data_IF_441503339035
#
_entry.id   IF_441503339035
#
_cell.length_a   1.000
_cell.length_b   1.000
_cell.length_c   1.000
_cell.angle_alpha   90.00
_cell.angle_beta   90.00
_cell.angle_gamma   90.00
#
_symmetry.space_group_name_H-M   'P 1'
#
loop_
_entity.id
_entity.type
_entity.pdbx_description
1 polymer ?
#
# COMPACT_ATOMS: atom_id res chain seq x y z
N UNK A 1 -16.12 -2.85 -102.42
CA UNK A 1 -17.37 -3.11 -102.14
C UNK A 1 -17.83 -3.83 -100.60
N UNK A 2 -18.27 -3.28 -99.56
CA UNK A 2 -19.14 -3.88 -98.66
C UNK A 2 -18.77 -2.77 -97.11
N UNK A 3 -19.74 -2.00 -97.08
CA UNK A 3 -19.95 -1.09 -95.67
C UNK A 3 -19.86 -2.01 -94.72
N UNK A 4 -18.67 -1.47 -93.34
CA UNK A 4 -18.70 -1.83 -91.73
C UNK A 4 -18.70 -0.57 -91.42
N UNK A 5 -19.24 0.11 -90.85
CA UNK A 5 -20.15 0.56 -89.56
C UNK A 5 -19.18 0.40 -88.48
N UNK A 6 -18.15 2.06 -88.56
CA UNK A 6 -17.70 2.53 -86.92
C UNK A 6 -18.67 3.28 -86.33
N UNK A 7 -19.44 2.87 -85.36
CA UNK A 7 -20.03 3.84 -84.09
C UNK A 7 -19.30 3.59 -83.17
N UNK A 8 -19.21 4.77 -82.34
CA UNK A 8 -18.71 4.90 -81.10
C UNK A 8 -19.89 5.67 -80.18
N UNK A 9 -19.51 5.92 -78.83
CA UNK A 9 -19.88 6.90 -78.03
C UNK A 9 -21.51 6.88 -77.74
N UNK A 10 -22.11 6.57 -77.06
CA UNK A 10 -23.01 7.49 -76.24
C UNK A 10 -24.06 6.75 -74.82
N UNK A 11 -24.12 6.23 -73.88
CA UNK A 11 -25.11 5.92 -72.80
C UNK A 11 -24.46 6.26 -71.57
N UNK A 12 -23.87 7.53 -71.30
CA UNK A 12 -24.00 8.29 -69.64
C UNK A 12 -25.70 8.65 -69.95
N UNK A 13 -26.01 7.58 -68.80
CA UNK A 13 -26.58 8.72 -67.94
C UNK A 13 -27.66 7.85 -66.62
N UNK A 14 -27.88 7.95 -65.67
CA UNK A 14 -28.39 7.21 -64.44
C UNK A 14 -27.97 6.15 -63.89
N UNK A 15 -27.36 6.25 -63.14
CA UNK A 15 -27.38 5.83 -61.36
C UNK A 15 -26.74 6.40 -60.84
N UNK A 16 -26.56 7.72 -60.13
CA UNK A 16 -25.23 8.53 -59.37
C UNK A 16 -26.30 9.47 -58.72
N UNK A 17 -27.29 9.76 -58.34
CA UNK A 17 -27.67 10.18 -57.32
C UNK A 17 -27.37 9.72 -55.68
N UNK A 18 -26.45 9.67 -55.35
CA UNK A 18 -26.34 10.14 -54.06
C UNK A 18 -26.90 11.02 -53.52
N UNK A 19 -27.96 11.42 -53.60
CA UNK A 19 -28.54 12.12 -52.93
C UNK A 19 -28.47 11.82 -51.32
N UNK A 20 -28.51 12.45 -50.39
CA UNK A 20 -28.89 12.43 -48.88
C UNK A 20 -30.10 11.74 -49.36
N UNK A 21 -30.43 10.71 -49.34
CA UNK A 21 -31.80 9.68 -48.59
C UNK A 21 -32.58 10.51 -47.73
N UNK A 22 -32.91 11.36 -47.30
CA UNK A 22 -33.91 12.28 -46.82
C UNK A 22 -35.24 11.91 -46.91
N UNK A 23 -35.94 10.87 -46.38
CA UNK A 23 -37.35 10.73 -46.55
C UNK A 23 -38.41 11.91 -46.03
N UNK A 24 -39.21 12.56 -46.87
CA UNK A 24 -39.68 13.16 -46.24
C UNK A 24 -40.47 13.01 -45.00
N UNK A 25 -41.28 11.81 -45.83
CA UNK A 25 -42.32 10.63 -44.84
C UNK A 25 -41.95 10.44 -43.59
N UNK A 26 -40.97 9.86 -43.16
CA UNK A 26 -39.81 9.54 -42.35
C UNK A 26 -39.46 10.99 -41.02
N UNK A 27 -39.05 11.74 -41.69
CA UNK A 27 -38.79 13.37 -41.10
C UNK A 27 -39.97 13.72 -40.60
N UNK A 28 -41.75 13.51 -41.02
CA UNK A 28 -42.71 13.95 -40.75
C UNK A 28 -43.24 13.54 -39.61
N UNK A 29 -43.29 11.82 -39.65
CA UNK A 29 -43.57 10.64 -39.27
C UNK A 29 -43.03 10.52 -37.96
N UNK A 30 -41.89 11.19 -37.88
CA UNK A 30 -40.46 11.66 -36.62
C UNK A 30 -41.18 12.82 -35.71
N UNK A 31 -41.60 13.53 -36.39
CA UNK A 31 -42.16 15.37 -35.94
C UNK A 31 -43.53 15.25 -35.63
N UNK A 32 -43.94 14.35 -36.09
CA UNK A 32 -45.62 14.05 -35.51
C UNK A 32 -45.31 13.09 -33.83
N UNK A 33 -44.55 12.27 -34.27
CA UNK A 33 -43.91 11.57 -32.61
C UNK A 33 -43.72 12.14 -31.72
N UNK A 34 -42.34 13.32 -31.97
CA UNK A 34 -42.08 14.07 -31.57
C UNK A 34 -42.99 14.80 -30.97
N UNK A 35 -44.36 15.46 -31.35
CA UNK A 35 -45.03 16.18 -30.93
C UNK A 35 -45.56 15.59 -29.84
N UNK A 36 -46.46 14.27 -30.25
CA UNK A 36 -46.94 13.36 -28.97
C UNK A 36 -45.78 13.48 -27.87
N UNK A 37 -44.85 12.75 -27.69
CA UNK A 37 -44.25 12.86 -26.74
C UNK A 37 -44.26 14.14 -25.79
N UNK A 38 -44.15 15.51 -26.68
CA UNK A 38 -44.33 16.59 -25.81
C UNK A 38 -45.93 17.49 -25.32
N UNK A 39 -46.58 16.77 -25.83
CA UNK A 39 -48.31 17.01 -24.81
C UNK A 39 -48.30 15.81 -23.95
N UNK A 40 -47.36 14.45 -24.35
CA UNK A 40 -47.94 13.82 -23.28
C UNK A 40 -46.59 14.13 -21.74
N UNK A 41 -45.64 14.60 -21.93
CA UNK A 41 -45.12 15.68 -21.03
C UNK A 41 -45.44 16.59 -20.32
N UNK A 42 -46.32 17.53 -21.09
CA UNK A 42 -47.26 18.61 -20.66
C UNK A 42 -48.10 17.84 -19.98
N UNK A 43 -48.77 17.07 -20.22
CA UNK A 43 -49.97 16.09 -19.67
C UNK A 43 -49.61 15.41 -17.95
N UNK A 44 -48.26 14.92 -18.02
CA UNK A 44 -47.50 14.54 -17.20
C UNK A 44 -47.12 15.89 -15.75
N UNK A 45 -46.62 17.03 -16.51
CA UNK A 45 -46.56 18.23 -15.23
C UNK A 45 -47.87 18.42 -14.81
N UNK A 46 -49.14 18.79 -16.07
CA UNK A 46 -50.41 19.02 -15.43
C UNK A 46 -51.01 17.95 -14.95
N UNK A 47 -50.80 16.85 -14.66
CA UNK A 47 -51.13 15.98 -13.29
C UNK A 47 -50.60 16.26 -12.03
N UNK A 48 -49.12 16.07 -12.04
CA UNK A 48 -48.84 16.27 -11.43
C UNK A 48 -49.09 17.19 -10.28
N UNK A 49 -49.66 18.58 -10.82
CA UNK A 49 -49.61 20.13 -10.27
C UNK A 49 -51.40 19.39 -9.49
N UNK A 50 -51.73 18.66 -10.75
CA UNK A 50 -53.39 18.23 -10.24
C UNK A 50 -53.54 17.38 -8.66
N UNK A 51 -52.16 16.86 -8.75
CA UNK A 51 -51.78 15.94 -7.33
C UNK A 51 -51.64 17.06 -6.46
N UNK A 52 -50.60 17.88 -6.54
CA UNK A 52 -50.56 18.79 -5.68
C UNK A 52 -51.86 19.52 -4.98
N UNK A 53 -52.34 20.00 -6.08
CA UNK A 53 -53.94 20.76 -5.62
C UNK A 53 -54.63 19.95 -5.23
N UNK A 54 -54.71 18.91 -5.36
CA UNK A 54 -55.69 17.69 -4.38
C UNK A 54 -55.15 17.73 -2.86
N UNK A 55 -53.52 17.29 -2.74
CA UNK A 55 -52.82 17.45 -1.46
C UNK A 55 -53.07 18.73 -0.84
N UNK A 56 -53.22 20.05 -1.66
CA UNK A 56 -53.52 21.28 -0.98
C UNK A 56 -55.07 21.36 -0.46
N UNK A 57 -55.85 20.55 -1.29
CA UNK A 57 -57.35 20.96 -0.63
C UNK A 57 -57.84 19.69 0.48
N UNK A 58 -57.12 18.61 0.50
CA UNK A 58 -56.71 18.30 1.73
C UNK A 58 -56.41 18.81 3.33
N UNK A 59 -55.18 19.27 2.87
CA UNK A 59 -54.08 20.17 3.59
C UNK A 59 -55.12 21.06 4.76
N UNK A 60 -56.16 21.83 3.31
CA UNK A 60 -56.79 23.19 4.04
C UNK A 60 -58.12 22.16 4.93
N UNK A 61 -58.00 21.19 4.90
CA UNK A 61 -59.41 21.00 5.36
C UNK A 61 -60.46 20.26 4.77
N UNK A 62 -60.35 19.96 3.46
CA UNK A 62 -61.06 19.36 2.23
C UNK A 62 -60.91 17.82 2.46
N UNK A 63 -62.23 17.22 2.06
CA UNK A 63 -62.17 15.95 2.33
C UNK A 63 -61.35 15.17 1.15
N UNK A 64 -60.84 14.37 2.35
CA UNK A 64 -59.81 13.44 1.07
C UNK A 64 -61.02 12.55 0.05
N UNK A 65 -60.53 12.44 -1.11
CA UNK A 65 -60.96 11.97 -2.62
C UNK A 65 -59.91 10.81 -2.75
N UNK A 66 -58.93 10.83 -2.46
CA UNK A 66 -58.30 9.55 -2.70
C UNK A 66 -57.15 10.30 -3.59
N UNK A 67 -56.09 9.91 -3.54
CA UNK A 67 -54.58 10.22 -5.06
C UNK A 67 -55.15 9.86 -6.08
N UNK A 68 -54.88 10.49 -7.04
CA UNK A 68 -54.84 10.16 -8.44
C UNK A 68 -54.49 8.69 -9.03
N UNK A 69 -54.79 7.81 -8.68
CA UNK A 69 -54.11 6.37 -9.27
C UNK A 69 -53.94 6.57 -10.69
N UNK A 70 -53.12 6.98 -11.65
CA UNK A 70 -53.26 6.98 -13.10
C UNK A 70 -52.59 8.81 -13.06
N UNK A 71 -53.08 8.43 -14.88
CA UNK A 71 -53.26 9.84 -15.44
C UNK A 71 -53.78 10.81 -15.60
N UNK A 72 -55.57 10.52 -15.09
CA UNK A 72 -56.45 11.53 -14.65
C UNK A 72 -57.35 10.79 -13.70
N UNK A 73 -58.03 12.15 -12.94
CA UNK A 73 -59.27 11.94 -12.71
C UNK A 73 -60.40 10.93 -12.36
N UNK A 74 -60.64 9.74 -11.25
CA UNK A 74 -61.56 8.81 -12.23
C UNK A 74 -63.19 9.56 -12.41
N UNK A 75 -64.12 9.40 -12.92
CA UNK A 75 -65.50 9.68 -12.89
C UNK A 75 -65.40 10.43 -11.60
N UNK A 76 -66.12 9.04 -10.50
CA UNK A 76 -66.46 8.99 -9.58
C UNK A 76 -65.62 10.67 -8.94
N UNK A 77 -64.14 10.26 -8.41
CA UNK A 77 -63.54 12.22 -8.16
C UNK A 77 -64.07 13.25 -8.71
N UNK A 78 -64.10 12.96 -10.45
CA UNK A 78 -65.08 14.26 -10.72
C UNK A 78 -66.15 14.46 -10.25
N UNK A 79 -66.73 13.93 -10.36
CA UNK A 79 -68.42 14.12 -9.65
C UNK A 79 -68.04 14.31 -7.93
N UNK A 80 -67.54 14.22 -7.41
CA UNK A 80 -67.21 14.18 -6.13
C UNK A 80 -66.94 15.63 -5.57
N UNK A 81 -65.75 16.26 -6.89
CA UNK A 81 -65.61 17.57 -6.91
C UNK A 81 -66.85 18.83 -7.48
N UNK A 82 -66.74 18.04 -8.48
CA UNK A 82 -67.92 18.99 -9.07
C UNK A 82 -69.39 19.02 -8.08
N UNK A 83 -69.46 18.21 -7.35
CA UNK A 83 -70.96 18.54 -5.97
C UNK A 83 -70.20 19.03 -4.70
N UNK A 84 -69.31 19.06 -4.47
CA UNK A 84 -69.08 20.00 -3.52
C UNK A 84 -68.58 21.40 -3.82
N UNK A 85 -67.99 21.56 -5.25
CA UNK A 85 -68.18 22.96 -5.88
C UNK A 85 -69.37 23.68 -5.75
N UNK A 86 -70.56 23.07 -5.97
CA UNK A 86 -71.99 23.80 -5.86
C UNK A 86 -72.41 23.51 -4.37
N UNK A 87 -71.50 22.99 -3.01
CA UNK A 87 -72.12 23.06 -1.92
C UNK A 87 -71.76 23.82 -1.29
N UNK A 88 -70.06 24.31 -1.23
CA UNK A 88 -68.87 25.17 -0.84
C UNK A 88 -69.35 26.47 -0.82
N UNK A 89 -68.92 27.03 0.66
CA UNK A 89 -69.48 28.56 0.73
C UNK A 89 -67.72 29.04 1.01
N UNK A 90 -66.95 28.70 1.34
CA UNK A 90 -65.62 29.11 1.34
C UNK A 90 -65.05 29.33 0.31
N UNK A 91 -65.05 30.88 -0.25
CA UNK A 91 -63.78 31.13 -1.03
C UNK A 91 -62.35 30.59 -2.23
N UNK A 92 -61.73 30.41 -0.99
CA UNK A 92 -61.00 29.48 -1.19
C UNK A 92 -60.73 28.17 -1.47
N UNK A 93 -61.65 27.05 -1.43
CA UNK A 93 -61.87 25.84 -1.44
C UNK A 93 -62.74 25.88 -2.62
N UNK A 94 -63.47 27.05 -2.85
CA UNK A 94 -64.23 26.97 -3.81
C UNK A 94 -63.00 27.05 -5.67
N UNK A 95 -61.69 27.95 -5.34
CA UNK A 95 -61.20 28.19 -6.14
C UNK A 95 -60.09 27.21 -6.06
N UNK A 96 -59.88 26.39 -5.25
CA UNK A 96 -58.55 25.61 -5.35
C UNK A 96 -59.53 24.25 -6.42
N UNK A 97 -61.22 23.83 -5.85
CA UNK A 97 -61.63 22.80 -6.67
C UNK A 97 -61.57 23.25 -8.25
N UNK A 98 -62.22 24.52 -8.68
CA UNK A 98 -62.48 25.41 -9.79
C UNK A 98 -60.65 24.35 -10.26
N UNK A 99 -59.83 25.16 -9.66
CA UNK A 99 -58.43 24.75 -10.59
C UNK A 99 -57.96 23.51 -10.73
N UNK A 100 -57.94 22.59 -9.96
CA UNK A 100 -57.99 21.44 -10.31
C UNK A 100 -58.54 20.69 -11.33
N UNK A 101 -60.50 21.00 -11.26
CA UNK A 101 -61.14 21.06 -12.91
C UNK A 101 -60.89 20.94 -14.11
N UNK A 102 -60.31 22.30 -13.98
CA UNK A 102 -59.81 23.24 -14.83
C UNK A 102 -58.41 22.56 -15.50
N UNK A 103 -58.04 21.95 -14.44
CA UNK A 103 -56.56 21.19 -15.06
C UNK A 103 -56.79 19.65 -15.38
N UNK A 104 -57.80 19.36 -14.87
CA UNK A 104 -57.88 18.34 -15.48
C UNK A 104 -58.70 18.16 -16.90
N UNK A 105 -59.62 19.45 -17.29
CA UNK A 105 -60.12 19.33 -18.38
C UNK A 105 -58.65 19.89 -19.38
N UNK A 106 -57.96 20.74 -18.73
CA UNK A 106 -56.80 20.58 -19.58
C UNK A 106 -55.99 19.17 -20.05
N UNK A 107 -55.95 17.92 -19.47
CA UNK A 107 -55.31 17.12 -19.61
C UNK A 107 -56.09 16.14 -20.27
N UNK A 108 -57.44 16.45 -20.24
CA UNK A 108 -58.67 15.35 -21.12
C UNK A 108 -58.15 15.95 -22.56
N UNK A 109 -58.09 17.35 -22.98
CA UNK A 109 -57.92 17.89 -24.09
C UNK A 109 -56.67 17.55 -24.97
N UNK A 110 -55.60 17.59 -24.12
CA UNK A 110 -54.01 17.13 -24.49
C UNK A 110 -54.51 15.64 -24.89
N UNK A 111 -55.17 15.28 -24.11
CA UNK A 111 -54.72 13.39 -24.44
C UNK A 111 -55.64 13.22 -26.04
N UNK A 112 -56.99 14.00 -26.18
CA UNK A 112 -57.28 14.12 -27.53
C UNK A 112 -56.81 14.38 -28.39
N UNK A 113 -56.27 15.38 -28.17
CA UNK A 113 -55.12 15.84 -29.45
C UNK A 113 -53.90 14.88 -29.34
N UNK A 114 -53.29 14.30 -28.35
CA UNK A 114 -52.29 12.75 -28.44
C UNK A 114 -52.92 11.50 -29.37
N UNK A 115 -53.90 11.38 -29.21
CA UNK A 115 -54.61 10.16 -29.89
C UNK A 115 -54.78 10.66 -31.50
N UNK A 116 -55.51 11.92 -31.62
CA UNK A 116 -56.18 12.49 -32.89
C UNK A 116 -54.56 12.44 -33.55
N UNK A 117 -53.15 13.25 -33.42
CA UNK A 117 -51.96 12.43 -33.90
C UNK A 117 -51.67 11.36 -34.10
N UNK A 118 -51.73 10.40 -33.06
CA UNK A 118 -51.52 9.35 -33.15
C UNK A 118 -52.49 8.19 -34.17
N UNK A 119 -53.40 8.72 -34.53
CA UNK A 119 -54.19 8.58 -36.02
C UNK A 119 -53.12 8.27 -37.12
N UNK A 120 -52.23 9.53 -37.25
CA UNK A 120 -51.98 9.70 -38.32
C UNK A 120 -50.19 9.22 -38.59
N UNK A 121 -49.65 8.23 -37.53
CA UNK A 121 -48.90 7.33 -37.37
C UNK A 121 -48.81 6.05 -37.97
N UNK A 122 -48.08 4.84 -38.22
CA UNK A 122 -48.48 4.09 -38.37
C UNK A 122 -48.45 3.10 -36.77
N UNK A 123 -49.01 2.11 -37.00
CA UNK A 123 -49.00 1.24 -35.43
C UNK A 123 -47.90 1.30 -35.23
N UNK A 124 -47.94 1.67 -33.56
CA UNK A 124 -46.91 1.33 -32.86
C UNK A 124 -46.91 0.09 -32.18
N UNK A 125 -45.43 -0.32 -31.58
CA UNK A 125 -45.34 -1.66 -30.87
C UNK A 125 -45.45 -1.41 -29.65
N UNK A 126 -46.27 -1.91 -28.60
CA UNK A 126 -46.43 -1.51 -27.49
C UNK A 126 -45.44 -2.43 -26.67
N UNK A 127 -44.72 -1.74 -25.60
CA UNK A 127 -43.21 -2.58 -25.11
C UNK A 127 -44.14 -3.54 -24.53
N UNK A 128 -43.03 -4.36 -24.20
CA UNK A 128 -43.19 -5.68 -23.12
C UNK A 128 -41.93 -6.18 -22.21
N UNK A 129 -42.59 -6.69 -21.13
CA UNK A 129 -40.76 -6.81 -20.43
C UNK A 129 -40.31 -7.73 -21.02
N UNK A 130 -38.79 -6.96 -21.63
CA UNK A 130 -37.61 -8.02 -21.54
C UNK A 130 -37.46 -7.23 -23.11
N UNK A 131 -38.63 -6.65 -23.74
CA UNK A 131 -38.14 -6.21 -25.28
C UNK A 131 -37.32 -4.88 -24.73
N UNK A 132 -35.91 -4.80 -26.54
CA UNK A 132 -35.34 -4.41 -26.59
C UNK A 132 -35.47 -3.70 -27.98
N UNK A 133 -35.20 -2.36 -28.06
CA UNK A 133 -35.66 -0.90 -28.96
C UNK A 133 -34.74 -1.20 -30.28
N UNK A 134 -33.39 -1.88 -29.84
CA UNK A 134 -33.24 -2.59 -30.99
C UNK A 134 -33.76 -4.00 -32.00
N UNK A 135 -34.08 -4.72 -31.38
CA UNK A 135 -34.58 -5.76 -31.86
C UNK A 135 -36.12 -5.96 -32.27
N UNK A 136 -37.07 -5.03 -31.43
CA UNK A 136 -38.06 -3.95 -32.11
C UNK A 136 -37.90 -3.81 -33.24
N UNK A 137 -37.20 -2.82 -33.89
CA UNK A 137 -36.48 -1.86 -34.57
C UNK A 137 -36.30 -2.94 -35.86
N UNK A 138 -34.89 -4.44 -35.72
CA UNK A 138 -34.76 -5.60 -36.20
C UNK A 138 -36.22 -6.52 -36.95
N UNK A 139 -36.93 -6.51 -36.17
CA UNK A 139 -38.34 -6.87 -36.77
C UNK A 139 -38.98 -6.22 -36.97
N UNK A 140 -39.43 -4.90 -36.85
CA UNK A 140 -40.24 -4.41 -38.10
C UNK A 140 -39.37 -4.17 -39.08
N UNK A 141 -37.97 -3.90 -39.84
CA UNK A 141 -37.26 -3.73 -40.92
C UNK A 141 -37.74 -4.88 -41.84
N UNK A 142 -37.23 -6.61 -40.93
CA UNK A 142 -36.97 -7.57 -41.56
C UNK A 142 -37.92 -7.97 -42.15
N UNK A 143 -38.73 -8.29 -40.60
CA UNK A 143 -40.07 -9.29 -40.86
C UNK A 143 -41.55 -8.43 -41.68
N UNK A 144 -41.47 -6.99 -41.56
CA UNK A 144 -42.49 -6.47 -42.37
C UNK A 144 -42.26 -5.64 -43.27
N UNK A 145 -40.98 -5.07 -43.34
CA UNK A 145 -40.91 -4.56 -44.31
C UNK A 145 -39.60 -5.51 -45.35
N UNK A 146 -39.51 -6.26 -45.32
CA UNK A 146 -38.79 -7.43 -45.89
C UNK A 146 -37.49 -7.20 -45.87
N UNK A 147 -36.85 -6.41 -45.34
CA UNK A 147 -35.26 -6.37 -45.52
C UNK A 147 -34.17 -7.35 -45.19
N UNK A 148 -33.00 -8.20 -45.94
CA UNK A 148 -32.33 -8.83 -45.55
C UNK A 148 -31.75 -8.04 -44.13
N UNK A 149 -31.30 -9.05 -43.49
CA UNK A 149 -31.09 -8.40 -42.21
C UNK A 149 -29.51 -7.81 -41.74
N UNK A 150 -28.65 -7.82 -43.03
CA UNK A 150 -27.56 -7.28 -42.67
C UNK A 150 -28.05 -5.53 -43.44
N UNK A 151 -29.00 -5.27 -44.59
CA UNK A 151 -29.01 -3.83 -44.60
C UNK A 151 -30.05 -3.29 -43.54
N UNK A 152 -30.98 -3.97 -42.43
CA UNK A 152 -31.63 -3.96 -41.56
C UNK A 152 -30.66 -3.53 -40.68
N UNK A 153 -29.73 -4.11 -39.85
CA UNK A 153 -28.84 -3.75 -39.01
C UNK A 153 -27.79 -2.31 -39.43
N UNK A 154 -27.96 -2.23 -40.73
CA UNK A 154 -27.19 -0.52 -41.08
C UNK A 154 -28.19 0.14 -40.60
N UNK A 155 -29.22 -0.08 -41.17
CA UNK A 155 -30.21 1.00 -40.56
C UNK A 155 -30.26 1.71 -39.29
N UNK A 156 -30.44 0.02 -38.52
CA UNK A 156 -30.86 0.29 -37.14
C UNK A 156 -28.83 0.83 -36.29
N UNK A 157 -28.78 0.70 -36.85
CA UNK A 157 -27.25 1.16 -36.36
C UNK A 157 -27.16 2.55 -36.38
N UNK A 158 -27.75 3.09 -37.56
CA UNK A 158 -27.92 5.21 -37.64
C UNK A 158 -28.47 5.64 -36.99
N UNK A 159 -29.90 5.16 -35.86
CA UNK A 159 -30.35 5.99 -35.91
C UNK A 159 -30.19 5.71 -34.12
N UNK A 160 -30.91 6.77 -33.14
CA UNK A 160 -30.61 6.96 -32.22
C UNK A 160 -31.77 5.90 -31.04
N UNK A 161 -31.38 4.61 -30.98
CA UNK A 161 -31.86 3.56 -29.88
C UNK A 161 -31.95 4.18 -28.83
N UNK A 162 -32.98 4.21 -27.87
CA UNK A 162 -33.36 4.36 -26.30
C UNK A 162 -32.64 2.43 -25.41
N UNK A 163 -32.00 3.21 -24.72
CA UNK A 163 -31.47 1.74 -24.20
C UNK A 163 -32.22 0.75 -22.95
N UNK A 164 -33.07 1.74 -22.73
CA UNK A 164 -33.85 1.06 -21.26
C UNK A 164 -35.51 1.62 -22.00
N UNK A 165 -35.62 0.19 -22.18
CA UNK A 165 -37.47 0.49 -22.70
C UNK A 165 -38.38 0.11 -21.41
N UNK A 166 -39.20 0.45 -20.96
CA UNK A 166 -40.37 0.33 -20.07
C UNK A 166 -41.74 -0.26 -20.42
N UNK A 167 -42.06 -1.14 -19.42
CA UNK A 167 -43.21 -1.50 -20.23
C UNK A 167 -44.24 -0.91 -20.62
N UNK A 168 -45.02 -0.57 -21.58
CA UNK A 168 -46.13 0.43 -21.42
C UNK A 168 -45.37 1.24 -22.75
N UNK A 169 -44.53 1.67 -23.16
CA UNK A 169 -44.40 2.18 -23.81
C UNK A 169 -44.35 2.35 -25.10
N UNK A 170 -44.73 2.89 -25.99
CA UNK A 170 -44.99 2.76 -27.49
C UNK A 170 -43.81 2.80 -28.37
N UNK A 171 -43.34 1.94 -29.65
CA UNK A 171 -41.93 2.64 -29.92
C UNK A 171 -42.72 2.45 -31.53
N UNK A 172 -42.53 3.82 -32.21
CA UNK A 172 -42.84 4.17 -34.15
C UNK A 172 -41.75 3.78 -34.51
N UNK A 173 -41.70 2.88 -35.19
CA UNK A 173 -40.18 2.41 -36.21
C UNK A 173 -41.58 3.36 -37.96
N UNK A 174 -40.33 4.18 -38.66
CA UNK A 174 -40.86 4.30 -39.59
C UNK A 174 -39.68 4.21 -40.72
N UNK A 175 -40.21 3.28 -41.70
CA UNK A 175 -39.24 3.44 -43.13
C UNK A 175 -39.71 3.91 -44.45
N UNK A 176 -39.01 4.27 -45.20
CA UNK A 176 -39.57 4.57 -46.31
C UNK A 176 -38.19 5.04 -47.07
N UNK A 177 -37.73 4.34 -48.58
CA UNK A 177 -37.07 4.35 -49.42
C UNK A 177 -35.75 4.16 -49.16
N UNK A 178 -35.41 3.35 -47.84
CA UNK A 178 -34.44 2.85 -47.31
C UNK A 178 -33.44 4.23 -46.56
N UNK A 179 -34.48 4.91 -45.64
CA UNK A 179 -34.57 5.55 -44.96
C UNK A 179 -35.24 5.07 -43.80
N UNK A 180 -34.47 4.73 -41.98
CA UNK A 180 -35.65 3.89 -41.21
C UNK A 180 -35.35 5.31 -40.23
N UNK A 181 -36.55 5.55 -39.17
CA UNK A 181 -36.50 6.41 -38.21
C UNK A 181 -37.37 5.42 -36.70
N UNK A 182 -36.78 5.80 -35.63
CA UNK A 182 -37.51 5.26 -34.80
C UNK A 182 -38.04 6.66 -33.60
N UNK A 183 -38.58 6.72 -32.91
CA UNK A 183 -39.00 7.16 -31.23
C UNK A 183 -40.03 6.73 -30.46
N UNK A 184 -39.75 6.88 -29.52
CA UNK A 184 -40.24 6.29 -28.71
C UNK A 184 -41.13 7.08 -27.14
N UNK A 185 -42.98 7.20 -27.19
CA UNK A 185 -43.49 7.58 -26.55
C UNK A 185 -44.15 7.19 -25.59
N UNK A 186 -44.50 7.72 -24.39
CA UNK A 186 -44.94 6.96 -22.76
C UNK A 186 -45.90 5.86 -23.32
N UNK A 187 -46.94 6.79 -24.04
CA UNK A 187 -48.42 5.81 -24.39
C UNK A 187 -48.83 4.70 -22.90
N UNK A 188 -48.71 3.79 -22.56
CA UNK A 188 -49.67 3.78 -21.02
C UNK A 188 -48.33 3.78 -19.96
N UNK A 189 -46.93 3.67 -19.76
CA UNK A 189 -46.37 3.60 -19.27
C UNK A 189 -46.45 4.75 -18.25
N UNK A 190 -46.06 4.60 -16.96
CA UNK A 190 -46.38 5.41 -15.73
C UNK A 190 -45.29 6.26 -15.57
N UNK A 191 -44.45 6.29 -16.22
CA UNK A 191 -43.16 6.89 -16.13
C UNK A 191 -42.92 7.60 -17.83
N UNK A 192 -42.87 8.90 -18.37
CA UNK A 192 -42.18 9.20 -19.49
C UNK A 192 -40.73 8.84 -19.79
N UNK A 193 -40.08 8.55 -21.24
CA UNK A 193 -39.00 7.52 -21.95
C UNK A 193 -37.79 8.91 -21.77
N UNK A 194 -38.11 10.48 -21.20
CA UNK A 194 -37.27 11.55 -20.62
C UNK A 194 -36.86 11.01 -19.30
N UNK A 195 -37.90 11.02 -18.52
CA UNK A 195 -37.08 10.76 -16.99
C UNK A 195 -36.41 9.39 -17.16
N UNK A 196 -36.89 8.11 -17.59
CA UNK A 196 -35.96 7.33 -17.76
C UNK A 196 -34.38 7.60 -18.13
N UNK A 197 -34.22 8.16 -19.36
CA UNK A 197 -33.16 8.48 -20.01
C UNK A 197 -32.24 9.40 -18.40
N UNK A 198 -33.13 10.60 -18.09
CA UNK A 198 -32.37 11.50 -16.87
C UNK A 198 -31.94 10.97 -15.63
N UNK A 199 -32.92 9.67 -15.49
CA UNK A 199 -32.62 9.20 -13.79
C UNK A 199 -30.66 7.74 -14.58
N UNK A 200 -31.13 7.37 -16.01
CA UNK A 200 -30.02 6.80 -16.12
C UNK A 200 -29.31 7.49 -15.72
N UNK A 201 -28.69 8.80 -17.01
CA UNK A 201 -27.81 9.82 -16.66
C UNK A 201 -27.49 10.39 -15.36
N UNK A 202 -28.13 10.32 -14.80
CA UNK A 202 -28.08 10.82 -13.03
C UNK A 202 -27.13 10.01 -12.36
N UNK A 203 -27.72 8.51 -12.28
CA UNK A 203 -27.02 7.43 -12.07
C UNK A 203 -25.84 7.22 -12.73
N UNK A 204 -25.36 7.45 -13.92
CA UNK A 204 -23.84 7.25 -14.60
C UNK A 204 -23.08 8.67 -13.79
N UNK A 205 -23.42 9.57 -13.44
CA UNK A 205 -23.25 10.95 -12.96
C UNK A 205 -22.40 10.22 -11.81
N UNK A 206 -23.10 9.92 -10.64
CA UNK A 206 -23.34 9.39 -9.39
C UNK A 206 -22.08 8.20 -9.50
N UNK A 207 -22.50 7.50 -10.28
CA UNK A 207 -21.50 6.74 -9.93
C UNK A 207 -19.78 6.98 -10.64
N UNK A 208 -20.02 7.54 -11.63
CA UNK A 208 -18.44 8.31 -12.09
C UNK A 208 -18.09 8.97 -10.68
N UNK A 209 -18.95 9.71 -10.66
CA UNK A 209 -18.15 10.52 -9.02
C UNK A 209 -17.91 10.08 -7.93
N UNK A 210 -18.59 8.71 -7.62
CA UNK A 210 -18.39 7.63 -6.57
C UNK A 210 -16.83 7.26 -7.00
N UNK A 211 -16.67 6.96 -8.26
CA UNK A 211 -15.57 6.15 -9.30
C UNK A 211 -14.09 7.18 -8.67
N UNK A 212 -14.45 8.52 -9.47
CA UNK A 212 -13.36 9.48 -8.80
C UNK A 212 -12.59 9.84 -7.84
N UNK A 213 -13.80 9.75 -6.57
CA UNK A 213 -13.80 9.92 -5.39
C UNK A 213 -12.62 9.04 -4.33
N UNK A 214 -13.21 7.64 -5.08
CA UNK A 214 -12.67 6.53 -4.54
C UNK A 214 -11.11 6.36 -5.28
N UNK A 215 -10.73 6.54 -6.44
CA UNK A 215 -9.67 7.01 -7.07
C UNK A 215 -8.43 8.43 -6.69
N UNK A 216 -9.25 9.13 -5.91
CA UNK A 216 -8.34 10.25 -4.86
C UNK A 216 -8.27 9.36 -3.39
N UNK A 217 -8.99 9.33 -2.69
CA UNK A 217 -8.75 8.54 -1.73
C UNK A 217 -7.40 7.56 -2.00
N UNK A 218 -7.26 6.66 -2.62
CA UNK A 218 -6.37 5.43 -2.85
C UNK A 218 -5.12 6.10 -3.31
N UNK A 219 -4.98 7.24 -3.92
CA UNK A 219 -4.11 7.79 -4.56
C UNK A 219 -3.10 8.71 -3.00
N UNK A 220 -4.24 9.26 -2.11
CA UNK A 220 -3.37 9.53 -1.00
C UNK A 220 -3.04 9.02 0.09
N UNK A 221 -3.82 7.31 0.18
CA UNK A 221 -3.13 6.30 0.79
C UNK A 221 -2.19 5.94 0.40
N UNK A 222 -2.04 5.51 -1.10
CA UNK A 222 -0.62 5.44 -1.61
C UNK A 222 0.33 6.19 -1.43
N UNK A 223 -0.01 7.52 -1.63
CA UNK A 223 1.67 8.57 -1.09
C UNK A 223 1.96 8.46 0.41
N UNK A 224 0.81 8.37 1.40
CA UNK A 224 1.18 8.27 2.94
C UNK A 224 1.68 6.97 3.26
N UNK A 225 1.61 5.77 2.55
CA UNK A 225 2.42 4.64 2.32
C UNK A 225 3.67 4.80 1.90
N UNK A 226 3.53 5.36 0.88
CA UNK A 226 5.07 6.02 0.38
C UNK A 226 5.99 6.42 1.18
N UNK A 227 5.60 7.71 1.96
CA UNK A 227 6.11 8.07 2.83
C UNK A 227 6.58 7.44 4.09
N UNK A 228 5.55 6.14 4.49
CA UNK A 228 5.65 5.51 5.78
C UNK A 228 6.73 4.60 5.07
N UNK A 229 7.07 3.90 4.34
CA UNK A 229 7.76 3.03 3.58
C UNK A 229 9.23 3.54 3.72
N UNK A 230 9.45 5.07 3.14
CA UNK A 230 10.49 5.83 3.16
C UNK A 230 11.20 6.29 4.35
N UNK A 231 10.47 6.40 5.32
CA UNK A 231 10.68 6.66 6.99
C UNK A 231 10.96 5.19 7.71
N UNK A 232 10.42 4.36 7.68
CA UNK A 232 10.85 2.60 8.25
C UNK A 232 12.35 3.11 7.58
N UNK A 233 12.26 2.70 5.87
CA UNK A 233 13.55 2.65 5.32
C UNK A 233 15.17 3.33 6.22
N UNK A 234 14.85 4.65 6.31
CA UNK A 234 15.68 5.59 7.05
C UNK A 234 15.84 4.82 8.56
N UNK A 235 14.53 4.62 9.32
CA UNK A 235 14.99 4.06 10.49
C UNK A 235 15.66 2.46 10.35
N UNK A 236 15.67 1.37 9.29
CA UNK A 236 16.33 0.65 9.39
C UNK A 236 17.77 0.70 9.27
N UNK A 237 18.23 1.47 7.88
CA UNK A 237 19.31 2.08 7.85
C UNK A 237 19.91 2.82 9.12
N UNK A 238 19.60 3.40 9.95
CA UNK A 238 20.38 3.86 11.40
C UNK A 238 20.17 2.81 12.19
N UNK A 239 19.59 1.82 12.50
CA UNK A 239 19.48 0.94 13.43
C UNK A 239 20.88 0.07 12.99
N UNK A 240 21.43 -0.31 11.63
CA UNK A 240 21.70 -0.86 11.22
C UNK A 240 23.47 -0.45 11.20
N UNK A 241 23.92 0.79 11.26
CA UNK A 241 24.87 1.87 11.95
C UNK A 241 25.06 1.11 12.82
N UNK A 242 23.77 1.64 13.68
CA UNK A 242 24.48 1.36 15.54
C UNK A 242 24.78 0.04 15.86
N UNK A 243 24.21 -0.91 15.34
CA UNK A 243 24.56 -2.55 15.55
C UNK A 243 25.88 -2.88 15.00
N UNK A 244 26.34 -1.86 14.06
CA UNK A 244 27.71 -1.75 13.53
C UNK A 244 29.02 -1.23 14.53
N UNK A 245 28.30 0.20 15.40
CA UNK A 245 29.35 0.87 16.28
C UNK A 245 29.24 -0.20 17.30
N UNK A 246 27.90 -0.42 17.79
CA UNK A 246 28.19 -1.87 19.24
C UNK A 246 28.78 -2.48 18.88
N UNK A 247 28.76 -3.10 17.70
CA UNK A 247 29.95 -4.43 17.66
C UNK A 247 31.11 -4.34 17.73
N UNK A 248 31.43 -2.74 16.91
CA UNK A 248 33.06 -2.34 17.09
C UNK A 248 33.15 -1.91 18.24
N UNK A 249 32.60 -1.60 19.00
CA UNK A 249 32.62 -1.03 20.66
C UNK A 249 32.71 -1.97 21.43
N UNK A 250 32.39 -3.50 21.23
CA UNK A 250 32.53 -4.43 21.91
C UNK A 250 33.74 -5.28 21.85
N UNK A 251 33.62 -5.14 20.44
CA UNK A 251 35.27 -5.81 19.95
C UNK A 251 36.29 -4.80 20.70
N UNK A 252 36.62 -3.62 20.87
CA UNK A 252 37.47 -3.06 21.10
C UNK A 252 37.38 -3.33 23.20
N UNK A 253 36.25 -3.22 23.55
CA UNK A 253 36.47 -3.42 24.99
C UNK A 253 36.46 -4.85 25.39
N UNK A 254 36.74 -6.23 24.09
CA UNK A 254 36.69 -7.22 24.75
C UNK A 254 38.58 -7.30 24.53
N UNK A 255 39.41 -6.68 23.60
CA UNK A 255 40.49 -6.41 23.47
C UNK A 255 40.68 -5.83 24.55
N UNK A 256 40.38 -4.63 24.99
CA UNK A 256 40.90 -3.61 26.07
C UNK A 256 40.71 -4.73 27.66
N UNK A 257 39.86 -5.63 27.92
CA UNK A 257 39.69 -6.42 28.89
C UNK A 257 40.89 -8.01 28.98
N UNK A 258 41.27 -8.22 27.72
CA UNK A 258 41.85 -9.53 27.30
C UNK A 258 43.33 -8.47 27.54
N UNK A 259 43.98 -7.43 27.71
CA UNK A 259 45.15 -6.50 27.68
C UNK A 259 45.35 -6.45 29.25
N UNK A 260 44.28 -5.82 29.61
CA UNK A 260 44.01 -5.78 31.28
C UNK A 260 44.31 -7.23 31.52
N UNK A 261 43.65 -8.46 31.81
CA UNK A 261 43.97 -9.56 32.33
C UNK A 261 45.54 -9.94 32.09
N UNK A 262 45.83 -9.33 30.81
CA UNK A 262 47.02 -10.29 30.81
C UNK A 262 48.30 -8.76 31.09
N UNK A 263 47.80 -8.21 31.58
CA UNK A 263 49.01 -7.06 32.31
C UNK A 263 49.11 -7.37 33.65
N UNK A 264 47.31 -7.86 34.17
CA UNK A 264 47.01 -8.16 35.53
C UNK A 264 48.23 -9.97 35.68
N UNK A 265 47.99 -10.80 34.54
CA UNK A 265 48.59 -12.36 35.08
C UNK A 265 49.95 -11.48 35.24
N UNK A 266 50.83 -11.00 34.33
CA UNK A 266 52.23 -10.35 34.06
C UNK A 266 52.47 -9.55 35.60
N UNK A 267 51.85 -8.68 36.38
CA UNK A 267 52.07 -8.15 37.39
C UNK A 267 51.86 -9.11 38.38
N UNK A 268 50.68 -10.10 38.48
CA UNK A 268 50.80 -11.36 39.58
C UNK A 268 51.77 -11.95 39.60
N UNK A 269 52.71 -12.67 38.61
CA UNK A 269 53.75 -13.19 38.17
C UNK A 269 54.85 -12.60 38.45
N UNK A 270 54.87 -11.21 38.49
CA UNK A 270 56.50 -10.75 38.82
C UNK A 270 56.40 -10.34 40.55
N UNK A 271 55.17 -9.89 40.99
CA UNK A 271 54.84 -9.87 42.32
C UNK A 271 54.89 -11.16 43.53
N UNK A 272 55.12 -12.65 42.66
CA UNK A 272 54.90 -13.74 43.11
C UNK A 272 56.40 -14.09 42.42
N UNK A 273 56.98 -13.59 42.08
CA UNK A 273 58.71 -13.75 41.74
C UNK A 273 60.05 -13.76 42.41
N UNK A 274 61.00 -14.84 42.77
CA UNK A 274 62.11 -13.98 42.73
C UNK A 274 62.91 -14.02 41.14
N UNK A 275 63.68 -13.01 41.58
CA UNK A 275 64.30 -12.68 40.86
C UNK A 275 65.84 -12.88 40.89
N UNK A 276 66.41 -13.32 40.14
CA UNK A 276 67.85 -14.08 40.30
C UNK A 276 68.72 -14.24 39.53
N UNK A 277 69.94 -14.34 39.90
CA UNK A 277 71.24 -14.89 38.85
C UNK A 277 71.96 -15.62 39.88
N UNK A 278 72.64 -16.71 39.14
CA UNK A 278 73.27 -17.12 39.29
C UNK A 278 74.77 -17.32 38.65
N UNK A 279 76.00 -17.27 39.57
CA UNK A 279 77.29 -17.33 38.66
C UNK A 279 78.70 -17.71 39.80
N UNK A 280 79.87 -17.85 39.15
CA UNK A 280 81.16 -17.61 40.28
C UNK A 280 80.88 -16.38 41.00
N UNK A 281 81.94 -16.78 42.45
CA UNK A 281 82.22 -15.49 43.22
C UNK A 281 82.85 -14.77 42.82
N UNK A 282 83.96 -14.86 42.21
CA UNK A 282 85.47 -13.99 41.41
C UNK A 282 84.55 -13.21 40.60
N UNK A 283 83.57 -13.85 39.73
CA UNK A 283 82.95 -13.16 38.60
C UNK A 283 81.91 -12.20 38.84
N UNK A 284 80.61 -12.94 40.17
CA UNK A 284 79.95 -11.76 40.47
C UNK A 284 80.55 -10.22 41.25
N UNK A 285 81.45 -10.83 42.17
CA UNK A 285 82.43 -10.01 42.84
C UNK A 285 83.33 -8.48 41.69
N UNK A 286 83.76 -9.25 40.49
CA UNK A 286 84.14 -7.96 39.41
C UNK A 286 83.42 -7.59 38.78
N UNK A 287 82.16 -8.39 38.70
CA UNK A 287 81.04 -7.34 38.06
C UNK A 287 80.00 -6.68 39.13
N UNK A 288 80.25 -6.42 40.07
CA UNK A 288 80.42 -5.20 41.66
C UNK A 288 78.60 -5.75 42.05
N UNK A 289 78.16 -7.15 41.41
CA UNK A 289 76.75 -7.39 41.71
C UNK A 289 76.82 -7.75 43.12
N UNK A 290 77.78 -8.18 43.83
CA UNK A 290 77.83 -8.84 45.34
C UNK A 290 78.96 -8.18 45.38
N UNK A 291 79.41 -7.81 47.22
CA UNK A 291 80.35 -7.65 48.31
C UNK A 291 80.45 -9.00 48.85
N UNK A 292 81.52 -9.92 48.47
CA UNK A 292 81.79 -10.92 49.46
C UNK A 292 83.70 -10.88 49.82
N UNK A 293 84.05 -10.22 51.14
CA UNK A 293 85.47 -10.28 51.66
C UNK A 293 85.74 -11.03 52.34
N UNK A 294 87.02 -11.63 52.35
CA UNK A 294 87.49 -12.23 53.14
C UNK A 294 86.76 -12.64 54.90
N UNK A 295 86.12 -11.48 55.66
CA UNK A 295 84.99 -11.33 56.68
C UNK A 295 84.61 -10.71 56.46
N UNK A 296 83.79 -10.49 54.90
CA UNK A 296 82.16 -9.81 55.14
C UNK A 296 81.37 -11.05 54.77
N UNK A 297 80.60 -11.00 55.07
CA UNK A 297 79.22 -12.00 54.59
C UNK A 297 78.97 -11.06 53.26
N UNK A 298 78.38 -12.19 52.18
CA UNK A 298 77.74 -11.83 50.83
C UNK A 298 76.67 -10.81 51.17
N UNK A 299 76.87 -9.68 50.01
CA UNK A 299 75.75 -8.54 50.29
C UNK A 299 75.80 -8.07 48.56
N UNK A 300 74.25 -7.94 48.21
CA UNK A 300 73.76 -7.55 46.95
C UNK A 300 74.34 -5.95 47.03
N UNK A 301 75.23 -5.68 45.99
CA UNK A 301 75.40 -3.85 45.60
C UNK A 301 74.85 -3.29 44.73
N UNK A 302 74.23 -4.03 43.39
CA UNK A 302 72.96 -3.57 42.61
C UNK A 302 72.17 -4.38 42.38
N UNK A 303 71.12 -3.78 42.44
CA UNK A 303 69.77 -4.39 42.60
C UNK A 303 68.91 -3.76 40.99
N UNK A 304 69.49 -3.38 40.27
CA UNK A 304 68.89 -3.44 39.22
C UNK A 304 68.35 -4.24 38.09
N UNK A 305 67.25 -4.39 37.72
CA UNK A 305 66.65 -5.54 36.76
C UNK A 305 67.20 -6.29 35.77
N UNK A 306 68.39 -5.45 35.23
CA UNK A 306 69.26 -6.29 33.95
C UNK A 306 70.07 -7.21 34.60
N UNK A 307 70.11 -6.62 36.08
CA UNK A 307 71.44 -7.37 36.76
C UNK A 307 70.70 -9.09 37.44
N UNK A 308 69.67 -9.11 37.03
CA UNK A 308 68.77 -10.56 37.11
C UNK A 308 68.12 -11.15 36.60
N UNK A 309 68.57 -11.50 35.26
CA UNK A 309 67.86 -12.02 33.96
C UNK A 309 66.77 -13.33 34.12
N UNK A 310 67.28 -13.85 35.08
CA UNK A 310 66.42 -14.86 35.24
C UNK A 310 65.14 -14.88 36.73
N UNK A 311 64.19 -15.73 36.75
CA UNK A 311 62.44 -15.22 37.65
C UNK A 311 62.71 -16.80 38.07
N UNK A 312 61.44 -17.15 39.09
CA UNK A 312 61.26 -18.03 39.77
C UNK A 312 60.02 -17.59 40.17
N UNK A 313 59.01 -18.05 39.08
CA UNK A 313 57.48 -18.03 40.28
C UNK A 313 57.14 -18.66 41.48
N UNK A 314 57.03 -18.13 42.51
CA UNK A 314 56.67 -19.15 43.59
C UNK A 314 55.64 -19.80 43.39
N UNK A 315 54.73 -19.53 42.73
CA UNK A 315 53.04 -20.37 42.61
C UNK A 315 53.65 -21.52 41.56
N UNK A 316 54.45 -21.74 41.18
CA UNK A 316 54.68 -22.12 39.82
C UNK A 316 55.91 -23.63 40.47
N UNK A 317 56.78 -23.16 41.40
CA UNK A 317 57.57 -23.80 41.49
C UNK A 317 58.54 -23.49 43.03
N UNK A 318 59.29 -24.01 43.78
CA UNK A 318 60.24 -23.75 45.01
C UNK A 318 61.36 -23.85 44.63
N UNK A 319 61.69 -24.20 43.45
CA UNK A 319 63.23 -24.71 43.54
C UNK A 319 63.90 -24.26 41.87
N UNK A 320 65.26 -23.49 42.23
CA UNK A 320 65.82 -23.04 41.64
C UNK A 320 66.83 -24.34 40.81
N UNK A 321 67.14 -24.47 40.00
CA UNK A 321 67.87 -25.48 39.11
C UNK A 321 68.66 -25.24 38.32
N UNK A 322 70.06 -25.40 38.39
CA UNK A 322 70.75 -25.24 37.31
C UNK A 322 72.31 -25.97 37.33
N UNK A 323 72.98 -25.85 36.05
CA UNK A 323 74.24 -26.18 35.84
C UNK A 323 75.21 -25.72 35.98
N UNK A 324 77.07 -26.55 36.30
CA UNK A 324 78.10 -25.83 36.01
C UNK A 324 78.30 -24.65 35.53
N UNK A 325 78.25 -24.95 34.18
CA UNK A 325 78.23 -23.92 33.03
C UNK A 325 77.51 -23.08 33.15
N UNK A 326 76.26 -23.30 33.13
CA UNK A 326 74.95 -22.04 33.50
C UNK A 326 75.50 -21.03 34.81
N UNK A 327 76.56 -21.27 35.51
CA UNK A 327 76.90 -20.43 36.70
C UNK A 327 78.75 -20.52 36.34
N UNK A 328 79.08 -20.75 35.50
CA UNK A 328 80.41 -19.84 34.76
C UNK A 328 81.16 -20.65 35.37
N UNK A 329 81.19 -21.98 35.79
CA UNK A 329 82.26 -22.73 36.91
C UNK A 329 82.41 -24.61 36.37
N UNK A 330 83.48 -24.87 36.25
CA UNK A 330 83.95 -26.32 35.74
C UNK A 330 83.12 -27.35 36.38
N UNK A 331 83.25 -27.15 37.84
CA UNK A 331 82.40 -28.20 38.74
C UNK A 331 82.18 -27.55 40.03
N UNK A 332 81.02 -27.13 40.25
CA UNK A 332 80.04 -26.92 41.76
C UNK A 332 80.59 -27.41 42.99
N UNK A 333 81.43 -26.74 43.79
CA UNK A 333 81.72 -27.57 45.17
C UNK A 333 80.92 -26.86 46.03
N UNK A 334 80.41 -25.88 46.31
CA UNK A 334 79.41 -25.29 46.72
C UNK A 334 78.56 -23.95 46.44
N UNK A 335 77.35 -24.05 46.90
CA UNK A 335 76.68 -23.03 46.46
C UNK A 335 76.04 -22.37 47.70
N UNK A 336 76.10 -21.22 47.73
CA UNK A 336 75.57 -19.62 48.57
C UNK A 336 74.57 -19.10 48.07
N UNK A 337 73.76 -18.10 49.04
CA UNK A 337 72.48 -17.38 48.69
C UNK A 337 73.01 -16.20 49.36
N UNK A 338 73.13 -15.01 48.20
CA UNK A 338 73.05 -13.77 49.18
C UNK A 338 71.86 -13.16 48.70
N UNK A 339 71.52 -12.28 49.72
CA UNK A 339 72.73 -12.13 51.23
C UNK A 339 72.21 -12.39 51.92
N UNK A 340 73.33 -13.31 52.73
CA UNK A 340 73.33 -13.92 53.66
C UNK A 340 72.87 -13.60 54.65
N UNK A 341 73.00 -12.14 54.99
CA UNK A 341 72.47 -11.69 56.00
C UNK A 341 70.37 -12.11 56.55
N UNK A 342 70.06 -11.96 55.04
CA UNK A 342 68.15 -11.95 55.15
C UNK A 342 68.44 -13.36 54.73
N UNK A 343 68.79 -13.94 54.03
CA UNK A 343 68.53 -15.47 53.69
C UNK A 343 69.69 -16.87 54.35
N UNK A 344 68.58 -17.28 55.20
CA UNK A 344 69.55 -18.55 55.77
C UNK A 344 69.73 -19.79 55.77
N UNK A 345 70.69 -20.85 55.35
CA UNK A 345 70.65 -22.25 54.90
C UNK A 345 69.80 -23.08 55.91
N UNK A 346 69.30 -24.08 55.59
CA UNK A 346 68.20 -25.03 56.55
C UNK A 346 67.04 -24.11 56.84
N UNK A 347 66.84 -23.19 56.78
CA UNK A 347 65.39 -22.31 57.34
C UNK A 347 64.72 -21.95 56.26
N UNK A 348 65.41 -20.70 55.24
CA UNK A 348 65.01 -20.15 54.53
C UNK A 348 65.01 -20.78 53.14
N UNK A 349 66.49 -21.59 52.95
CA UNK A 349 66.58 -22.49 51.94
C UNK A 349 67.31 -23.85 51.96
N UNK A 350 67.37 -24.53 51.09
CA UNK A 350 68.40 -26.03 50.98
C UNK A 350 68.98 -25.69 49.69
N UNK A 351 70.14 -25.62 50.02
CA UNK A 351 71.37 -25.88 48.07
C UNK A 351 71.55 -27.36 48.43
N UNK A 352 71.83 -27.78 47.33
CA UNK A 352 72.64 -29.08 47.18
C UNK A 352 73.28 -29.46 45.98
N UNK A 353 74.63 -29.89 45.83
CA UNK A 353 75.19 -30.21 44.85
C UNK A 353 74.78 -31.42 44.41
N UNK A 354 74.28 -31.96 43.27
CA UNK A 354 74.08 -33.21 42.68
C UNK A 354 75.26 -33.43 41.45
N UNK A 355 75.09 -34.47 41.01
CA UNK A 355 75.71 -35.55 39.96
C UNK A 355 77.00 -35.26 39.78
N UNK A 356 77.80 -34.99 41.33
CA UNK A 356 79.38 -34.93 41.29
C UNK A 356 79.59 -33.39 41.03
N UNK A 357 78.65 -32.55 41.08
CA UNK A 357 79.39 -31.15 41.19
C UNK A 357 78.82 -30.65 39.54
N UNK A 358 78.25 -31.23 38.60
CA UNK A 358 77.90 -30.85 37.57
C UNK A 358 76.49 -30.21 37.59
N UNK A 359 75.65 -30.02 38.95
CA UNK A 359 74.29 -29.23 39.05
C UNK A 359 74.15 -29.02 40.17
N UNK A 360 73.61 -28.02 40.06
CA UNK A 360 73.35 -27.57 41.72
C UNK A 360 71.53 -26.89 41.53
N UNK A 361 71.21 -27.39 43.04
CA UNK A 361 69.58 -26.76 43.07
C UNK A 361 69.65 -26.01 44.62
N UNK A 362 68.65 -25.20 44.28
CA UNK A 362 68.55 -23.95 45.63
C UNK A 362 66.79 -24.29 45.92
N UNK A 363 66.63 -25.00 46.86
CA UNK A 363 64.89 -24.86 46.99
C UNK A 363 64.57 -24.08 48.15
N UNK A 364 63.38 -23.23 47.83
CA UNK A 364 62.88 -22.21 48.70
C UNK A 364 62.23 -22.62 50.04
N UNK A 365 62.19 -22.97 51.15
CA UNK A 365 61.53 -22.97 52.21
C UNK A 365 60.96 -22.23 52.43
N UNK A 366 60.84 -20.78 52.77
CA UNK A 366 60.51 -19.78 53.07
C UNK A 366 60.05 -18.80 51.94
N UNK A 367 58.88 -19.01 51.22
CA UNK A 367 58.38 -18.44 50.02
C UNK A 367 57.66 -16.83 50.52
N UNK A 368 57.55 -16.74 51.72
CA UNK A 368 57.02 -15.19 51.99
C UNK A 368 58.31 -13.82 51.98
N UNK A 369 59.44 -14.95 52.33
CA UNK A 369 60.57 -14.22 52.65
C UNK A 369 61.30 -14.07 51.07
N UNK A 370 61.32 -14.62 50.50
CA UNK A 370 62.15 -14.66 49.20
C UNK A 370 60.91 -13.51 48.02
N UNK A 371 59.49 -13.93 48.29
CA UNK A 371 59.09 -13.05 47.78
C UNK A 371 58.79 -11.43 48.29
N UNK A 372 58.99 -10.96 49.38
CA UNK A 372 59.61 -9.67 49.74
C UNK A 372 60.58 -9.05 49.68
N UNK A 373 61.79 -9.57 49.58
CA UNK A 373 63.33 -9.25 48.98
C UNK A 373 63.35 -8.96 47.90
N UNK A 374 62.46 -9.91 46.90
CA UNK A 374 62.17 -9.87 45.36
C UNK A 374 63.82 -10.46 44.91
N UNK A 375 64.65 -10.25 44.87
CA UNK A 375 65.96 -10.24 44.20
C UNK A 375 67.15 -11.48 45.27
N UNK A 376 67.75 -12.39 44.46
CA UNK A 376 68.69 -13.02 45.49
C UNK A 376 69.74 -13.04 43.96
N UNK A 377 71.03 -13.97 44.89
CA UNK A 377 72.12 -14.43 44.03
C UNK A 377 72.52 -15.70 44.79
N UNK A 378 72.66 -16.55 43.56
CA UNK A 378 73.53 -18.16 43.40
C UNK A 378 74.60 -17.44 43.76
N UNK A 379 75.56 -17.77 44.44
CA UNK A 379 77.00 -18.08 44.60
C UNK A 379 77.85 -19.15 44.59
N UNK A 380 78.73 -19.80 43.82
CA UNK A 380 79.06 -20.56 43.71
C UNK A 380 80.15 -20.51 43.83
N UNK A 381 81.37 -21.80 43.88
CA UNK A 381 82.43 -22.03 44.05
C UNK A 381 83.17 -23.39 43.59
#
# INVERSE_FOLDING_TARGET
MKRMIVWALAAALAVSLACKRESKEVTSQMATANKIAKLEQEIDVKQEKVNQLLRQYVQEGGQDIGSVVGQTLTPEQKAVLEQKLKQEQGIGYRDLINDILAKQKDVEDLKVQVQELEKKLPAAVLVQRGDRHYELAMNYLTKEKGLDAAAAKKLVEQVNLMDELVPGFKVWNFYDNGVYGTFVTQGEASVSPYRVIQRAKQELVTARDTAVSQRDNLAKEKTTLLEQVSDLEKKRDQLNQDVAMLQAEREDLLKKMQELNDLSEDLRARLNSVFYRIGDRKALVSQGLIQDGVFTRARITNFDEASFPSHLDLRSGDTVKFTAQEAGVALIKSIKVAPEVSYKPGVDYIAAVLSDGAEGQVKILNVNKFRAERTMVIVVN
#
